data_IF_205820894942
#
_entry.id   IF_205820894942
#
_cell.length_a   1.000
_cell.length_b   1.000
_cell.length_c   1.000
_cell.angle_alpha   90.00
_cell.angle_beta   90.00
_cell.angle_gamma   90.00
#
_symmetry.space_group_name_H-M   'P 1'
#
loop_
_entity.id
_entity.type
_entity.pdbx_description
1 polymer ?
#
# COMPACT_ATOMS: atom_id res chain seq x y z
N UNK A 1 -28.96 -3.40 -25.67
CA UNK A 1 -27.96 -4.89 -25.55
C UNK A 1 -26.20 -4.58 -24.57
N UNK A 2 -26.50 -5.21 -23.71
CA UNK A 2 -25.09 -4.69 -23.00
C UNK A 2 -24.25 -5.49 -23.50
N UNK A 3 -23.04 -4.09 -23.29
CA UNK A 3 -21.82 -4.04 -23.54
C UNK A 3 -20.94 -4.55 -21.80
N UNK A 4 -20.51 -6.03 -21.65
CA UNK A 4 -19.88 -6.24 -20.98
C UNK A 4 -18.17 -6.12 -21.64
N UNK A 5 -17.95 -5.00 -20.73
CA UNK A 5 -16.68 -5.05 -20.23
C UNK A 5 -15.68 -6.22 -19.89
N UNK A 6 -14.81 -7.01 -20.37
CA UNK A 6 -14.42 -8.18 -19.65
C UNK A 6 -12.97 -7.46 -18.75
N UNK A 7 -13.05 -7.87 -17.39
CA UNK A 7 -11.25 -7.79 -17.01
C UNK A 7 -10.60 -8.74 -17.16
N UNK A 8 -9.43 -7.98 -17.69
CA UNK A 8 -8.27 -8.63 -17.81
C UNK A 8 -7.25 -10.10 -17.03
N UNK A 9 -8.56 -10.75 -15.84
CA UNK A 9 -8.12 -11.51 -15.33
C UNK A 9 -8.34 -12.70 -15.85
N UNK A 10 -9.33 -13.20 -16.66
CA UNK A 10 -9.53 -14.57 -17.15
C UNK A 10 -8.64 -15.16 -17.84
N UNK A 11 -7.32 -14.48 -18.78
CA UNK A 11 -6.58 -15.18 -19.44
C UNK A 11 -5.85 -16.04 -19.22
N UNK A 12 -5.43 -15.66 -17.97
CA UNK A 12 -4.10 -16.78 -17.13
C UNK A 12 -4.63 -17.79 -16.76
N UNK A 13 -6.14 -18.76 -16.66
CA UNK A 13 -5.83 -19.53 -16.22
C UNK A 13 -6.44 -20.94 -16.85
N UNK A 14 -5.97 -21.19 -18.23
CA UNK A 14 -5.95 -21.64 -19.45
C UNK A 14 -4.60 -22.29 -19.57
N UNK A 15 -3.57 -22.34 -18.89
CA UNK A 15 -2.20 -22.95 -19.02
C UNK A 15 -1.80 -24.25 -18.02
N UNK A 16 -2.13 -24.02 -16.69
CA UNK A 16 -2.31 -25.30 -15.72
C UNK A 16 -2.97 -26.43 -15.50
N UNK A 17 -3.20 -26.97 -16.54
CA UNK A 17 -3.56 -27.93 -16.45
C UNK A 17 -3.12 -29.41 -17.10
N UNK A 18 -1.80 -29.92 -16.69
CA UNK A 18 -1.27 -31.05 -16.73
C UNK A 18 0.16 -31.44 -16.39
N UNK A 19 0.25 -31.78 -15.09
CA UNK A 19 1.01 -32.98 -14.81
C UNK A 19 0.79 -33.10 -13.49
N UNK A 20 0.62 -33.83 -12.93
CA UNK A 20 0.38 -34.95 -12.14
C UNK A 20 1.81 -36.42 -11.64
N UNK A 21 2.25 -36.13 -10.46
CA UNK A 21 2.16 -37.65 -9.86
C UNK A 21 3.10 -37.72 -8.99
N UNK A 22 2.48 -37.45 -7.84
CA UNK A 22 3.20 -38.72 -6.67
C UNK A 22 4.58 -39.28 -6.37
N UNK A 23 4.79 -39.26 -5.16
CA UNK A 23 4.99 -40.27 -4.25
C UNK A 23 5.19 -39.92 -2.37
N UNK A 24 4.86 -41.05 -1.77
CA UNK A 24 4.75 -41.10 -0.72
C UNK A 24 6.32 -41.75 0.13
N UNK A 25 6.05 -41.53 1.58
CA UNK A 25 7.05 -42.21 2.12
C UNK A 25 8.25 -41.59 3.30
N UNK A 26 8.39 -41.82 4.37
CA UNK A 26 7.78 -42.39 5.74
C UNK A 26 8.55 -41.94 7.13
N UNK A 27 8.56 -42.45 7.88
CA UNK A 27 8.80 -41.43 9.26
C UNK A 27 10.41 -42.98 9.34
N UNK A 28 11.35 -41.62 10.15
CA UNK A 28 12.19 -42.32 11.05
C UNK A 28 12.19 -41.57 12.59
N UNK A 29 11.51 -41.91 13.48
CA UNK A 29 11.96 -41.63 14.99
C UNK A 29 13.34 -42.16 15.28
N UNK A 30 14.29 -41.84 16.25
CA UNK A 30 15.07 -41.96 17.48
C UNK A 30 15.72 -40.51 17.77
N UNK A 31 15.06 -40.83 19.07
CA UNK A 31 15.93 -40.02 20.04
C UNK A 31 16.81 -40.33 21.18
N UNK A 32 18.18 -39.41 20.79
CA UNK A 32 18.69 -39.59 22.23
C UNK A 32 19.39 -38.46 23.21
N UNK A 33 18.96 -37.97 24.03
CA UNK A 33 20.13 -37.45 25.47
C UNK A 33 20.56 -36.08 24.93
N UNK A 34 20.46 -34.72 25.94
CA UNK A 34 21.16 -34.08 26.45
C UNK A 34 22.34 -33.85 26.81
N UNK A 35 23.22 -32.66 26.19
CA UNK A 35 24.27 -32.53 27.39
C UNK A 35 24.46 -30.93 27.36
N UNK A 36 24.51 -30.65 28.18
CA UNK A 36 24.79 -29.41 28.18
C UNK A 36 26.46 -28.38 28.52
N UNK A 37 26.68 -27.58 27.81
CA UNK A 37 27.64 -27.38 28.04
C UNK A 37 27.98 -25.85 27.72
N UNK A 38 28.22 -24.81 29.22
CA UNK A 38 28.33 -23.24 29.04
C UNK A 38 29.70 -23.33 28.88
N UNK A 39 30.05 -22.68 27.79
CA UNK A 39 31.13 -21.89 27.68
C UNK A 39 31.34 -20.41 27.53
N UNK A 40 31.58 -20.02 28.25
CA UNK A 40 31.74 -18.26 28.38
C UNK A 40 33.15 -18.19 27.52
N UNK A 41 32.78 -17.40 26.55
CA UNK A 41 34.25 -16.87 25.43
C UNK A 41 34.10 -15.39 25.04
N UNK A 42 34.37 -14.32 25.83
CA UNK A 42 34.01 -13.15 25.46
C UNK A 42 34.51 -12.84 24.19
N UNK A 43 34.56 -12.54 22.97
CA UNK A 43 34.55 -11.30 22.07
C UNK A 43 34.62 -10.17 21.82
N UNK A 44 34.88 -9.63 22.36
CA UNK A 44 34.98 -7.94 21.48
C UNK A 44 35.22 -7.40 20.42
N UNK A 45 33.98 -7.88 19.67
CA UNK A 45 34.10 -7.61 18.40
C UNK A 45 33.41 -5.79 18.38
N UNK A 46 34.58 -5.01 18.00
CA UNK A 46 34.36 -3.87 18.00
C UNK A 46 33.23 -3.52 16.46
N UNK A 47 32.07 -3.66 16.60
CA UNK A 47 30.89 -3.15 15.38
C UNK A 47 30.20 -1.94 15.81
N UNK A 48 31.07 -0.81 16.28
CA UNK A 48 30.52 0.34 15.86
C UNK A 48 30.08 0.63 14.26
N UNK A 49 28.92 0.12 13.55
CA UNK A 49 28.20 0.41 12.58
C UNK A 49 27.28 1.28 13.04
N UNK A 50 27.22 2.63 12.67
CA UNK A 50 26.65 3.70 12.07
C UNK A 50 25.23 3.63 12.43
N UNK A 51 24.64 3.70 13.30
CA UNK A 51 23.17 4.77 13.76
C UNK A 51 23.51 6.31 13.43
N UNK A 52 23.72 6.56 11.89
CA UNK A 52 23.15 7.24 11.52
C UNK A 52 21.72 7.60 12.06
N UNK A 53 21.11 8.15 13.48
CA UNK A 53 19.88 8.69 13.80
C UNK A 53 19.78 9.61 12.46
N UNK A 54 19.37 9.75 11.36
CA UNK A 54 18.48 10.45 10.81
C UNK A 54 17.67 10.72 10.89
N UNK A 55 17.12 12.66 11.78
CA UNK A 55 15.97 13.25 12.13
C UNK A 55 15.20 12.63 10.68
N UNK A 56 14.40 11.76 10.49
CA UNK A 56 13.51 11.05 9.31
C UNK A 56 12.66 12.26 9.54
N UNK A 57 12.02 13.68 8.22
CA UNK A 57 11.03 14.15 8.68
C UNK A 57 9.81 13.19 7.91
N UNK A 58 8.91 12.25 8.57
CA UNK A 58 8.00 11.78 7.90
C UNK A 58 7.15 12.75 6.71
N UNK A 59 7.07 13.75 7.25
CA UNK A 59 6.36 15.09 6.27
C UNK A 59 7.34 15.10 4.91
N UNK A 60 8.58 14.87 4.85
CA UNK A 60 9.41 14.91 3.88
C UNK A 60 9.63 13.60 3.13
N UNK A 61 8.79 12.34 3.34
CA UNK A 61 8.57 10.74 2.96
C UNK A 61 7.10 11.38 2.28
N UNK A 62 6.54 11.83 2.61
CA UNK A 62 5.55 12.23 2.01
C UNK A 62 5.47 13.00 0.61
N UNK A 63 6.30 13.97 0.75
CA UNK A 63 6.77 15.22 -0.22
C UNK A 63 8.00 14.79 -1.56
N UNK A 64 7.82 13.57 -1.08
CA UNK A 64 9.37 12.74 -1.63
C UNK A 64 8.23 11.99 -2.98
N UNK A 65 7.45 11.16 -1.99
CA UNK A 65 6.27 10.71 -2.60
C UNK A 65 5.74 11.02 -4.19
N UNK A 66 4.97 12.61 -3.31
CA UNK A 66 4.48 13.46 -4.75
C UNK A 66 5.15 13.56 -5.85
N UNK A 67 6.90 13.98 -5.77
CA UNK A 67 8.00 14.24 -6.26
C UNK A 67 7.91 12.88 -7.34
N UNK A 68 8.12 11.69 -6.74
CA UNK A 68 7.98 11.08 -7.52
C UNK A 68 6.49 10.65 -8.16
N UNK A 69 5.59 10.85 -7.70
CA UNK A 69 4.30 10.68 -8.76
C UNK A 69 4.42 11.95 -9.67
N UNK A 70 4.67 12.48 -10.04
CA UNK A 70 4.52 14.05 -10.65
C UNK A 70 6.33 13.95 -12.18
N UNK A 71 6.77 12.88 -11.68
CA UNK A 71 7.96 12.58 -12.13
C UNK A 71 7.26 11.41 -13.12
N UNK A 72 7.48 11.39 -14.41
CA UNK A 72 6.79 10.32 -15.47
C UNK A 72 7.34 9.05 -15.20
N UNK A 73 8.56 9.15 -15.25
CA UNK A 73 9.19 7.36 -14.66
C UNK A 73 9.23 7.40 -13.83
N UNK A 74 9.32 7.98 -12.48
CA UNK A 74 8.90 8.13 -11.03
C UNK A 74 7.47 7.08 -10.85
N UNK A 75 6.34 8.14 -11.74
CA UNK A 75 4.89 7.67 -11.52
C UNK A 75 4.93 5.53 -12.40
N UNK A 76 5.58 5.50 -12.88
CA UNK A 76 5.74 4.00 -13.45
C UNK A 76 6.39 3.09 -12.65
N UNK A 77 7.34 4.07 -11.80
CA UNK A 77 8.28 2.79 -10.71
C UNK A 77 7.17 2.68 -9.74
N UNK A 78 6.42 3.81 -9.08
CA UNK A 78 5.66 3.99 -8.25
C UNK A 78 4.00 2.79 -8.21
N UNK A 79 3.29 3.47 -9.58
CA UNK A 79 1.91 2.69 -9.37
C UNK A 79 2.10 1.68 -10.57
N UNK A 80 3.07 0.56 -10.68
CA UNK A 80 3.41 -0.52 -11.29
C UNK A 80 2.43 -1.53 -10.07
N UNK A 81 1.68 -2.55 -10.89
CA UNK A 81 1.30 -3.87 -9.96
C UNK A 81 1.61 -5.02 -10.10
N UNK A 82 3.20 -5.12 -10.07
CA UNK A 82 3.68 -6.00 -9.65
C UNK A 82 3.62 -6.11 -8.34
N UNK A 83 2.84 -7.02 -7.40
CA UNK A 83 2.57 -7.14 -6.41
C UNK A 83 3.40 -8.41 -5.78
N UNK A 84 4.47 -8.93 -6.76
CA UNK A 84 5.26 -10.20 -5.60
C UNK A 84 6.16 -10.07 -5.81
N UNK A 85 7.02 -9.38 -6.50
CA UNK A 85 8.56 -8.70 -6.32
C UNK A 85 8.62 -7.69 -5.69
N UNK A 86 9.56 -7.11 -5.15
CA UNK A 86 10.05 -6.20 -3.76
C UNK A 86 9.79 -4.86 -4.66
N UNK A 87 9.26 -3.43 -4.37
CA UNK A 87 8.85 -2.29 -5.38
C UNK A 87 10.32 -1.42 -5.87
N UNK A 88 11.42 -1.74 -4.87
CA UNK A 88 12.56 -1.16 -5.66
C UNK A 88 13.19 -2.04 -6.53
N UNK A 89 12.99 -3.21 -7.18
CA UNK A 89 13.47 -4.14 -7.90
C UNK A 89 12.89 -3.93 -9.27
N UNK A 90 11.66 -3.06 -9.40
CA UNK A 90 11.03 -2.20 -10.59
C UNK A 90 11.95 -2.02 -11.17
N UNK A 91 11.82 -2.23 -12.61
CA UNK A 91 12.77 -1.74 -13.86
C UNK A 91 12.20 -1.23 -15.00
N UNK A 92 12.42 0.54 -15.44
CA UNK A 92 11.69 1.52 -16.59
C UNK A 92 11.75 0.34 -17.73
N UNK A 93 12.94 0.32 -17.75
CA UNK A 93 12.81 -0.43 -19.24
C UNK A 93 12.38 -1.98 -19.64
N UNK A 94 11.97 -2.55 -18.49
CA UNK A 94 11.42 -3.71 -18.78
C UNK A 94 9.75 -3.51 -18.29
N UNK A 95 9.28 -2.21 -17.50
CA UNK A 95 8.00 -1.88 -18.03
C UNK A 95 7.69 -1.64 -19.11
N UNK A 96 8.59 -0.26 -19.52
CA UNK A 96 8.38 0.47 -20.30
C UNK A 96 8.19 -0.87 -22.17
N UNK A 97 9.16 -1.60 -21.89
CA UNK A 97 8.91 -2.81 -22.65
C UNK A 97 7.72 -3.37 -22.81
N UNK A 98 7.23 -4.06 -21.87
CA UNK A 98 5.81 -4.86 -21.43
C UNK A 98 4.77 -3.41 -22.09
N UNK A 99 5.10 -2.59 -21.83
CA UNK A 99 3.85 -1.57 -22.24
C UNK A 99 4.08 -1.73 -24.15
N UNK A 100 4.92 -1.41 -24.22
CA UNK A 100 5.47 -1.52 -26.20
C UNK A 100 4.88 -3.05 -26.63
N UNK A 101 5.20 -3.96 -26.08
CA UNK A 101 4.25 -5.19 -26.14
C UNK A 101 2.83 -4.89 -26.03
N UNK A 102 2.31 -4.84 -25.13
CA UNK A 102 1.13 -4.75 -24.87
C UNK A 102 0.66 -4.04 -26.35
N UNK A 103 0.86 -2.54 -26.48
CA UNK A 103 0.62 -1.65 -27.63
C UNK A 103 0.82 -2.58 -28.64
N UNK A 104 1.68 -3.15 -28.68
CA UNK A 104 2.15 -3.98 -30.56
C UNK A 104 0.76 -4.96 -30.04
N UNK A 105 0.33 -5.97 -29.25
CA UNK A 105 -0.84 -6.57 -29.82
C UNK A 105 -2.00 -6.28 -29.56
N UNK A 106 -2.39 -4.97 -29.44
CA UNK A 106 -3.35 -4.00 -30.05
C UNK A 106 -3.71 -4.11 -31.11
N UNK A 107 -2.33 -4.17 -31.99
CA UNK A 107 -2.09 -3.60 -33.02
C UNK A 107 -1.26 -1.97 -33.25
N UNK A 108 -0.99 -1.21 -32.10
CA UNK A 108 -0.29 0.12 -32.31
C UNK A 108 -1.02 1.05 -31.28
N UNK A 109 -0.57 1.89 -30.67
CA UNK A 109 -1.04 3.12 -29.77
C UNK A 109 -2.58 3.80 -30.27
N UNK A 110 -2.72 3.92 -31.08
CA UNK A 110 -3.92 4.42 -32.05
C UNK A 110 -4.67 3.57 -32.12
N UNK A 111 -4.91 2.39 -31.86
CA UNK A 111 -5.93 1.32 -31.64
C UNK A 111 -6.31 0.95 -30.15
N UNK A 112 -4.65 0.31 -29.43
CA UNK A 112 -4.89 0.99 -28.34
C UNK A 112 -5.64 1.90 -27.58
N UNK A 113 -5.49 3.66 -27.72
CA UNK A 113 -6.50 4.32 -27.32
C UNK A 113 -8.26 4.43 -27.80
N UNK A 114 -8.11 3.74 -28.88
CA UNK A 114 -9.27 3.69 -29.32
C UNK A 114 -10.23 2.68 -28.54
N UNK A 115 -9.74 1.36 -27.97
CA UNK A 115 -10.31 0.64 -27.81
C UNK A 115 -10.30 0.73 -25.96
N UNK A 116 -9.47 0.95 -25.55
CA UNK A 116 -8.59 1.54 -23.76
C UNK A 116 -9.36 2.26 -23.46
N UNK A 117 -9.32 3.74 -24.37
CA UNK A 117 -9.82 4.74 -24.02
C UNK A 117 -8.82 5.86 -22.91
N UNK A 118 -7.51 5.14 -23.57
CA UNK A 118 -5.92 5.71 -22.55
C UNK A 118 -5.23 5.09 -22.99
N UNK A 119 -3.89 6.12 -22.63
CA UNK A 119 -2.55 6.00 -23.00
C UNK A 119 -1.64 5.46 -22.30
N UNK A 120 -1.37 3.75 -22.25
CA UNK A 120 -0.67 3.71 -21.42
C UNK A 120 0.82 3.74 -20.96
N UNK A 121 1.41 5.21 -22.21
CA UNK A 121 2.70 5.68 -21.57
C UNK A 121 2.27 7.09 -20.97
N UNK A 122 1.06 7.57 -20.89
CA UNK A 122 1.09 8.97 -19.97
C UNK A 122 0.98 8.59 -18.14
N UNK A 123 1.40 9.23 -17.21
CA UNK A 123 1.46 9.20 -15.93
C UNK A 123 0.09 9.23 -15.61
N UNK A 124 -0.01 8.05 -14.79
CA UNK A 124 -1.15 7.05 -14.07
C UNK A 124 -2.16 7.81 -12.67
N UNK A 125 -2.84 8.31 -12.59
CA UNK A 125 -3.36 8.73 -11.31
C UNK A 125 -4.11 7.44 -10.53
N UNK A 126 -3.41 6.96 -9.84
CA UNK A 126 -3.94 5.60 -9.32
C UNK A 126 -5.07 5.88 -8.65
N UNK A 127 -5.82 4.73 -8.86
CA UNK A 127 -7.33 4.63 -7.50
C UNK A 127 -6.59 3.84 -6.54
N UNK A 128 -7.60 4.28 -5.58
CA UNK A 128 -7.83 3.83 -3.96
C UNK A 128 -6.69 2.52 -4.03
N UNK A 129 -7.51 1.02 -4.45
CA UNK A 129 -6.20 -0.13 -4.48
C UNK A 129 -4.81 0.16 -4.85
N UNK A 130 -5.13 0.60 -5.66
CA UNK A 130 -3.04 0.87 -6.81
C UNK A 130 -2.29 1.82 -5.64
N UNK A 131 -2.61 2.68 -5.17
CA UNK A 131 -2.15 3.40 -4.41
C UNK A 131 -1.78 3.56 -3.13
N UNK A 132 -2.78 3.11 -2.21
CA UNK A 132 -2.78 2.22 -0.93
C UNK A 132 -1.72 0.68 -0.89
N UNK A 133 -1.84 -0.23 -1.99
CA UNK A 133 -1.12 -0.95 -2.12
C UNK A 133 0.14 -0.98 -2.11
N UNK A 134 0.89 0.42 -3.74
CA UNK A 134 1.59 0.74 -3.65
C UNK A 134 2.62 1.18 -2.54
N UNK A 135 2.23 2.13 -2.06
CA UNK A 135 2.33 2.62 -0.62
C UNK A 135 3.11 1.90 0.68
N UNK A 136 1.99 1.16 0.43
CA UNK A 136 2.35 -0.03 1.90
C UNK A 136 3.06 -1.35 1.07
N UNK A 137 3.87 -1.10 0.27
CA UNK A 137 5.30 -2.07 -0.34
C UNK A 137 6.37 -0.92 -0.05
N UNK A 138 6.21 0.24 -0.37
CA UNK A 138 7.16 1.32 0.14
C UNK A 138 7.16 1.70 1.34
N UNK A 139 6.53 1.37 2.32
CA UNK A 139 6.51 1.52 3.44
C UNK A 139 7.45 0.08 4.40
N UNK A 140 6.95 -1.13 4.38
CA UNK A 140 7.19 -2.34 4.56
C UNK A 140 7.93 -3.39 4.28
N UNK A 141 8.54 -2.78 3.02
CA UNK A 141 9.61 -3.92 2.59
C UNK A 141 10.88 -3.67 2.72
N UNK A 142 11.44 -4.38 3.60
CA UNK A 142 12.76 -4.37 4.03
C UNK A 142 13.53 -5.43 3.51
N UNK A 143 14.10 -6.32 3.51
CA UNK A 143 15.20 -7.23 3.39
C UNK A 143 13.99 -8.41 2.15
N UNK A 144 12.67 -8.60 2.29
CA UNK A 144 11.92 -9.29 1.15
C UNK A 144 10.69 -8.52 1.04
N UNK A 145 10.13 -9.01 -0.29
CA UNK A 145 9.04 -8.17 -0.80
C UNK A 145 7.80 -8.99 0.11
N UNK A 146 7.53 -7.87 0.32
CA UNK A 146 6.02 -8.25 0.49
C UNK A 146 4.66 -8.09 -0.55
N UNK A 147 3.80 -8.82 -0.54
CA UNK A 147 2.63 -8.93 -1.58
C UNK A 147 1.21 -8.53 -0.81
N UNK A 148 1.03 -7.61 -1.15
CA UNK A 148 -0.37 -6.77 -0.53
C UNK A 148 -1.53 -7.62 -0.63
N UNK A 149 -1.80 -8.05 -1.43
CA UNK A 149 -2.82 -8.70 -1.94
C UNK A 149 -3.26 -10.18 -1.11
N UNK A 150 -2.34 -10.76 -0.87
CA UNK A 150 -1.82 -11.97 -0.08
C UNK A 150 -2.02 -11.51 1.70
N UNK A 151 -1.57 -10.39 2.34
CA UNK A 151 -1.15 -10.19 3.38
C UNK A 151 -2.89 -10.24 4.12
N UNK A 152 -3.22 -9.53 2.77
CA UNK A 152 -5.20 -8.97 3.45
C UNK A 152 -5.80 -10.05 3.24
N UNK A 153 -5.37 -11.44 2.70
CA UNK A 153 -6.45 -12.41 2.84
C UNK A 153 -6.15 -13.41 3.99
N UNK A 154 -4.43 -13.34 4.86
CA UNK A 154 -4.31 -14.65 5.43
C UNK A 154 -4.06 -13.48 6.71
N UNK A 155 -3.50 -12.83 7.15
CA UNK A 155 -3.36 -11.69 8.32
C UNK A 155 -4.60 -10.70 8.66
N UNK A 156 -5.99 -11.14 7.74
CA UNK A 156 -6.33 -9.77 8.25
C UNK A 156 -7.58 -9.51 9.54
N UNK A 157 -7.70 -8.54 9.89
CA UNK A 157 -8.61 -8.25 11.54
C UNK A 157 -9.59 -7.60 11.24
N UNK A 158 -10.60 -7.58 11.86
CA UNK A 158 -11.89 -6.85 11.62
C UNK A 158 -11.92 -5.24 12.05
N UNK A 159 -12.52 -4.04 11.68
CA UNK A 159 -12.56 -2.99 12.74
C UNK A 159 -12.55 -2.97 13.64
N UNK A 160 -13.33 -3.80 14.33
CA UNK A 160 -13.75 -4.34 15.99
C UNK A 160 -12.32 -4.62 16.93
N UNK A 161 -11.58 -5.20 16.36
CA UNK A 161 -10.60 -5.91 16.60
C UNK A 161 -9.31 -4.63 16.60
N UNK A 162 -9.16 -4.23 15.12
CA UNK A 162 -8.25 -3.15 15.05
C UNK A 162 -8.77 -1.97 16.41
N UNK A 163 -9.86 -1.53 16.26
CA UNK A 163 -10.24 -0.81 17.11
C UNK A 163 -9.97 -1.08 19.36
N UNK A 164 -9.75 -2.03 19.51
CA UNK A 164 -9.03 -2.56 20.63
C UNK A 164 -7.68 -2.79 20.10
N UNK A 165 -6.78 -3.08 19.38
CA UNK A 165 -5.60 -3.12 19.32
C UNK A 165 -4.86 -2.05 19.13
N UNK A 166 -5.40 -0.97 18.91
CA UNK A 166 -4.96 0.11 18.08
C UNK A 166 -4.34 0.73 19.73
N UNK A 167 -4.80 0.67 20.56
CA UNK A 167 -4.27 1.20 22.17
C UNK A 167 -3.07 0.34 22.53
N UNK A 168 -2.58 -0.94 22.21
CA UNK A 168 -1.94 -1.77 22.72
C UNK A 168 -0.60 -1.16 21.84
N UNK A 169 -0.63 -0.58 20.75
CA UNK A 169 0.52 -0.80 19.78
C UNK A 169 1.89 -0.34 20.52
N UNK A 170 3.09 0.11 20.16
CA UNK A 170 4.20 0.38 21.10
C UNK A 170 4.34 1.72 20.76
N UNK A 171 4.57 2.41 21.55
CA UNK A 171 4.83 4.07 21.17
C UNK A 171 6.01 4.10 20.55
N UNK A 172 6.81 3.31 20.95
CA UNK A 172 8.44 3.42 20.58
C UNK A 172 8.57 2.34 18.64
N UNK A 173 7.67 2.13 18.30
CA UNK A 173 7.29 1.36 17.08
C UNK A 173 6.97 2.46 15.65
N UNK A 174 6.65 2.19 14.59
CA UNK A 174 5.88 2.32 13.68
C UNK A 174 4.92 1.11 12.84
N UNK A 175 3.61 1.52 12.91
CA UNK A 175 2.60 0.98 12.22
C UNK A 175 2.26 1.22 11.03
N UNK A 176 1.01 0.45 10.51
CA UNK A 176 0.75 1.00 8.99
C UNK A 176 -0.97 0.02 9.21
N UNK A 177 -1.18 0.65 8.65
CA UNK A 177 -2.84 -0.17 8.74
C UNK A 177 -3.24 -0.29 6.85
N UNK A 178 -3.13 -1.57 6.47
CA UNK A 178 -3.69 -0.99 5.00
C UNK A 178 -5.60 -1.84 5.13
N UNK A 179 -6.64 -0.37 4.91
CA UNK A 179 -7.86 -0.72 5.26
C UNK A 179 -8.87 -0.61 3.93
N UNK A 180 -9.03 -1.72 4.09
CA UNK A 180 -10.13 -2.17 2.91
C UNK A 180 -11.43 -1.75 3.51
N UNK A 181 -12.20 -1.20 3.18
CA UNK A 181 -13.54 -0.47 3.85
C UNK A 181 -14.25 -0.80 2.61
N UNK A 182 -14.94 -2.06 2.97
CA UNK A 182 -16.45 -3.07 1.97
C UNK A 182 -17.29 -1.91 1.81
N UNK A 183 -17.70 -0.82 2.82
CA UNK A 183 -19.01 -0.33 3.13
C UNK A 183 -18.67 1.01 2.23
N UNK A 184 -17.55 1.65 2.29
CA UNK A 184 -17.34 2.57 1.53
C UNK A 184 -17.08 2.39 -0.39
N UNK A 185 -16.47 0.45 -0.35
CA UNK A 185 -15.99 0.21 -1.69
C UNK A 185 -14.66 0.88 -1.82
N UNK A 186 -13.88 1.38 -0.68
CA UNK A 186 -12.45 1.58 -0.48
C UNK A 186 -11.16 1.35 0.12
N UNK A 187 -10.29 1.62 -0.42
CA UNK A 187 -8.95 0.94 -0.22
C UNK A 187 -8.00 2.59 0.48
N UNK A 188 -7.14 2.15 1.64
CA UNK A 188 -6.59 3.76 1.96
C UNK A 188 -5.44 3.23 3.14
N UNK A 189 -4.50 3.86 3.37
CA UNK A 189 -3.40 3.50 4.30
C UNK A 189 -3.95 4.32 5.69
N UNK A 190 -3.60 4.46 6.99
CA UNK A 190 -3.52 4.89 8.23
C UNK A 190 -1.91 4.11 8.48
N UNK A 191 -0.92 5.25 8.51
CA UNK A 191 0.16 5.29 9.16
C UNK A 191 0.52 5.87 10.20
N UNK A 192 1.34 4.86 11.35
CA UNK A 192 1.13 5.51 13.08
C UNK A 192 2.49 5.30 13.31
N UNK A 193 3.41 6.54 12.87
CA UNK A 193 4.53 6.82 13.14
C UNK A 193 4.62 6.78 14.66
N UNK A 194 5.95 6.33 15.01
CA UNK A 194 6.37 6.45 16.38
C UNK A 194 5.81 7.79 17.06
N UNK A 195 5.60 7.95 18.02
CA UNK A 195 5.54 9.33 18.84
C UNK A 195 5.29 9.41 20.43
N UNK A 196 6.09 10.03 21.28
CA UNK A 196 6.03 9.53 22.48
C UNK A 196 4.94 10.51 23.35
N UNK A 197 4.54 11.77 22.76
CA UNK A 197 3.63 12.86 23.47
C UNK A 197 1.96 12.12 22.93
N UNK A 198 1.54 11.66 21.38
CA UNK A 198 0.29 11.64 21.38
C UNK A 198 0.07 10.57 19.99
N UNK A 199 0.09 9.34 20.46
CA UNK A 199 -0.06 8.56 19.19
C UNK A 199 -1.21 8.55 18.39
N UNK A 200 -1.12 8.79 16.92
CA UNK A 200 -2.03 9.70 16.30
C UNK A 200 -2.15 8.76 14.93
N UNK A 201 -3.02 9.01 13.54
CA UNK A 201 -3.35 7.74 12.48
C UNK A 201 -2.78 9.29 11.45
N UNK A 202 -2.45 8.92 10.43
CA UNK A 202 -2.00 9.88 9.50
C UNK A 202 -2.55 8.69 7.98
N UNK A 203 -3.83 9.51 7.67
CA UNK A 203 -4.24 8.86 6.14
C UNK A 203 -3.87 9.09 4.64
N UNK A 204 -3.27 8.13 4.49
CA UNK A 204 -2.69 7.83 2.65
C UNK A 204 -3.64 7.40 1.93
N UNK A 205 -4.95 8.32 0.62
CA UNK A 205 -5.45 7.76 0.12
C UNK A 205 -5.53 8.26 -1.37
N UNK A 206 -5.91 7.80 -2.24
CA UNK A 206 -6.56 8.41 -3.63
C UNK A 206 -8.03 7.98 -3.71
N UNK A 207 -8.82 8.35 -4.57
CA UNK A 207 -10.01 8.06 -4.93
C UNK A 207 -11.10 7.99 -6.24
N UNK A 208 -11.47 7.15 -7.10
CA UNK A 208 -12.26 7.01 -8.39
C UNK A 208 -13.27 8.47 -8.24
N UNK A 209 -13.91 8.29 -7.13
CA UNK A 209 -15.16 9.00 -6.93
C UNK A 209 -16.70 8.28 -7.77
N UNK A 210 -16.59 6.97 -7.67
CA UNK A 210 -17.29 6.29 -7.80
C UNK A 210 -18.27 5.71 -6.62
N UNK A 211 -17.60 5.66 -5.39
CA UNK A 211 -18.39 5.54 -4.39
C UNK A 211 -19.02 6.61 -3.38
N UNK A 212 -19.12 6.28 -2.08
CA UNK A 212 -19.69 7.82 -1.27
C UNK A 212 -18.86 8.94 -1.30
N UNK A 213 -17.64 8.69 -1.30
CA UNK A 213 -16.69 9.77 -1.46
C UNK A 213 -16.42 10.67 -2.97
N UNK A 214 -15.75 11.80 -3.13
CA UNK A 214 -15.74 12.62 -4.14
C UNK A 214 -14.32 11.53 -5.28
N UNK A 215 -14.13 12.37 -6.51
CA UNK A 215 -12.83 11.79 -7.18
C UNK A 215 -11.76 12.49 -6.08
N UNK A 216 -10.79 11.75 -5.95
CA UNK A 216 -9.45 12.11 -5.15
C UNK A 216 -8.04 11.63 -5.54
N UNK A 217 -7.06 12.98 -6.08
CA UNK A 217 -6.07 12.87 -6.79
C UNK A 217 -4.33 12.47 -5.31
N UNK A 218 -4.35 11.26 -5.62
CA UNK A 218 -2.92 11.23 -4.52
C UNK A 218 -2.07 12.32 -3.66
N UNK A 219 -1.70 12.96 -4.69
CA UNK A 219 -1.16 14.11 -4.87
C UNK A 219 -1.59 14.97 -3.99
N UNK A 220 -2.94 15.52 -4.77
CA UNK A 220 -3.03 16.54 -3.70
C UNK A 220 -4.21 16.25 -2.29
N UNK A 221 -4.33 14.88 -1.92
CA UNK A 221 -4.78 14.59 -0.90
C UNK A 221 -3.29 14.60 0.30
N UNK A 222 -2.12 13.93 -0.22
CA UNK A 222 -0.91 13.65 0.67
C UNK A 222 -0.14 15.30 0.70
N UNK A 223 -0.17 16.53 -0.41
CA UNK A 223 -0.20 17.76 -0.23
C UNK A 223 -0.90 18.09 0.71
N UNK A 224 -2.29 18.17 0.97
CA UNK A 224 -3.00 18.92 2.10
C UNK A 224 -3.15 18.32 3.04
N UNK A 225 -3.99 17.04 2.69
CA UNK A 225 -4.16 16.47 4.41
C UNK A 225 -3.47 14.81 4.67
N UNK A 226 -2.85 14.49 3.69
CA UNK A 226 -1.60 13.41 4.27
C UNK A 226 -0.81 13.36 5.49
N UNK A 227 -1.27 14.52 6.27
CA UNK A 227 -0.18 15.47 6.63
C UNK A 227 -0.53 16.11 8.32
N UNK A 228 -2.61 15.68 7.73
CA UNK A 228 -3.01 15.99 9.00
C UNK A 228 -3.69 14.63 9.90
N UNK A 229 -3.55 15.10 11.15
CA UNK A 229 -3.37 13.77 12.25
C UNK A 229 -5.22 13.72 12.45
N UNK A 230 -5.23 12.35 12.85
CA UNK A 230 -6.55 11.58 13.09
C UNK A 230 -6.45 11.05 14.07
N UNK A 231 -7.11 11.59 15.01
CA UNK A 231 -6.71 10.89 16.48
C UNK A 231 -7.55 9.22 16.41
N UNK A 232 -6.91 8.58 17.35
CA UNK A 232 -7.64 7.13 17.15
C UNK A 232 -8.92 7.39 17.85
N UNK A 233 -9.50 8.08 18.61
CA UNK A 233 -10.79 7.95 18.71
C UNK A 233 -12.10 8.22 17.36
N UNK A 234 -11.14 9.06 16.68
CA UNK A 234 -11.81 9.74 15.40
C UNK A 234 -11.83 7.79 14.66
N UNK A 235 -10.91 6.90 14.38
CA UNK A 235 -10.42 5.77 13.93
C UNK A 235 -11.65 4.74 14.28
N UNK A 236 -11.56 4.37 15.75
CA UNK A 236 -11.79 3.58 16.68
C UNK A 236 -13.79 3.87 15.89
N UNK A 237 -13.96 5.03 16.21
CA UNK A 237 -15.24 5.13 15.77
C UNK A 237 -15.79 4.65 14.38
N UNK A 238 -14.88 4.83 13.49
CA UNK A 238 -15.43 5.37 12.09
C UNK A 238 -15.09 3.94 11.71
N UNK A 239 -14.49 3.14 12.28
CA UNK A 239 -14.13 1.53 11.93
C UNK A 239 -14.97 0.20 12.45
N UNK A 240 -15.22 0.64 14.32
CA UNK A 240 -16.33 -0.16 14.91
C UNK A 240 -17.23 -0.15 14.97
N UNK A 241 -18.20 -1.08 15.37
CA UNK A 241 -19.53 -1.23 15.41
C UNK A 241 -20.35 0.14 15.87
N UNK A 242 -19.42 1.13 16.70
CA UNK A 242 -20.13 2.34 16.97
C UNK A 242 -20.44 3.32 16.00
N UNK A 243 -19.95 2.96 14.72
CA UNK A 243 -20.10 3.43 13.22
C UNK A 243 -21.83 3.18 12.73
N UNK A 244 -22.27 2.20 13.12
CA UNK A 244 -23.17 1.64 12.58
C UNK A 244 -24.57 2.34 13.76
N UNK A 245 -24.12 2.90 14.90
CA UNK A 245 -25.25 3.19 15.72
C UNK A 245 -25.33 4.76 15.51
N UNK A 246 -24.11 5.69 14.99
CA UNK A 246 -24.80 6.70 14.51
C UNK A 246 -25.62 7.19 13.47
N UNK A 247 -26.46 8.30 13.96
CA UNK A 247 -27.12 9.27 12.93
C UNK A 247 -26.44 9.56 11.73
N UNK A 248 -27.02 10.09 10.58
CA UNK A 248 -26.85 9.67 9.64
C UNK A 248 -26.14 11.27 9.23
N UNK A 249 -26.11 12.20 9.71
CA UNK A 249 -25.33 13.33 10.05
C UNK A 249 -23.82 13.17 10.75
N UNK A 250 -23.90 12.50 11.73
CA UNK A 250 -22.72 11.89 12.63
C UNK A 250 -21.65 11.24 11.76
N UNK A 251 -22.41 10.14 10.67
CA UNK A 251 -22.03 9.39 9.95
C UNK A 251 -20.92 10.32 8.90
N UNK A 252 -21.62 11.05 8.45
CA UNK A 252 -21.26 12.34 7.13
C UNK A 252 -20.30 13.14 7.67
N UNK A 253 -20.36 13.69 8.79
CA UNK A 253 -19.19 14.46 9.68
C UNK A 253 -18.08 13.73 10.09
N UNK A 254 -18.05 12.11 11.06
CA UNK A 254 -17.12 11.45 10.98
C UNK A 254 -16.27 11.36 9.55
N UNK A 255 -17.43 10.77 7.87
CA UNK A 255 -16.30 10.41 7.22
C UNK A 255 -16.08 11.85 6.50
N UNK A 256 -16.30 13.01 6.65
CA UNK A 256 -16.02 14.22 6.07
C UNK A 256 -14.28 14.44 6.69
N UNK A 257 -14.80 14.80 8.18
CA UNK A 257 -13.64 15.37 8.52
C UNK A 257 -12.14 14.00 8.48
N UNK A 258 -12.90 12.65 8.01
CA UNK A 258 -11.22 11.88 8.30
C UNK A 258 -11.10 11.44 6.85
N UNK A 259 -11.91 11.63 6.14
CA UNK A 259 -11.82 10.69 4.12
C UNK A 259 -11.86 12.29 2.85
N UNK A 260 -12.09 13.09 3.47
CA UNK A 260 -13.08 14.04 2.53
C UNK A 260 -11.90 15.23 2.38
N UNK A 261 -11.43 15.47 1.35
CA UNK A 261 -10.55 16.42 1.10
C UNK A 261 -10.40 17.88 1.99
N UNK A 262 -11.50 18.18 1.77
CA UNK A 262 -12.32 19.57 2.17
C UNK A 262 -13.21 19.72 3.73
N UNK A 263 -13.26 18.70 4.63
CA UNK A 263 -13.84 18.70 5.54
C UNK A 263 -15.27 18.71 5.36
N UNK A 264 -15.92 18.77 3.87
CA UNK A 264 -17.10 18.71 3.72
C UNK A 264 -18.24 17.85 4.03
N UNK A 265 -18.89 18.12 4.47
CA UNK A 265 -20.14 17.18 4.67
C UNK A 265 -21.25 16.50 3.73
N UNK A 266 -21.07 17.43 2.52
CA UNK A 266 -21.71 17.53 1.44
C UNK A 266 -21.88 16.81 0.26
N UNK A 267 -20.54 16.80 1.00
CA UNK A 267 -19.51 15.33 -0.79
C UNK A 267 -20.01 14.37 -0.46
N UNK A 268 -20.67 14.13 0.93
CA UNK A 268 -20.44 12.53 1.31
C UNK A 268 -21.72 11.95 0.50
N UNK A 269 -21.65 11.44 0.09
CA UNK A 269 -23.04 10.50 -0.50
C UNK A 269 -23.49 8.84 0.17
N UNK A 270 -24.05 8.68 1.33
CA UNK A 270 -24.06 7.95 2.18
C UNK A 270 -25.32 6.91 1.40
N UNK A 271 -25.79 7.27 0.63
CA UNK A 271 -27.11 6.52 -0.26
C UNK A 271 -25.76 5.19 -1.37
N UNK A 272 -24.95 5.65 -1.30
CA UNK A 272 -23.94 4.65 -1.99
C UNK A 272 -22.80 4.06 -1.16
N UNK A 273 -22.91 4.46 0.37
CA UNK A 273 -22.60 3.46 1.07
C UNK A 273 -22.99 2.10 1.19
N UNK A 274 -22.52 1.12 1.27
CA UNK A 274 -23.23 -0.34 1.48
C UNK A 274 -23.58 -0.65 2.87
N UNK A 275 -24.08 -1.08 3.39
CA UNK A 275 -24.83 -0.98 4.60
C UNK A 275 -24.55 -2.86 5.25
N UNK A 276 -24.53 -2.49 5.98
CA UNK A 276 -24.17 -4.20 7.06
C UNK A 276 -22.72 -4.90 6.41
N UNK A 277 -21.71 -3.62 5.76
CA UNK A 277 -20.65 -4.39 5.05
C UNK A 277 -19.37 -4.21 6.31
N UNK A 278 -18.56 -5.30 6.11
CA UNK A 278 -17.05 -5.00 7.22
C UNK A 278 -15.95 -4.47 6.89
N UNK A 279 -15.23 -3.84 7.73
CA UNK A 279 -13.48 -3.74 6.95
C UNK A 279 -13.02 -4.75 7.50
N UNK A 280 -11.83 -4.58 6.70
CA UNK A 280 -10.58 -5.57 6.86
C UNK A 280 -9.66 -4.62 6.72
N UNK A 281 -8.64 -5.29 7.95
CA UNK A 281 -7.56 -4.30 8.49
C UNK A 281 -6.26 -5.33 8.65
N UNK A 282 -5.29 -4.58 8.05
CA UNK A 282 -3.97 -5.48 7.50
C UNK A 282 -3.27 -4.71 8.57
N UNK A 283 -3.26 -4.78 9.96
CA UNK A 283 -2.34 -3.96 10.55
C UNK A 283 -0.40 -4.48 10.77
N UNK A 284 0.48 -3.85 10.52
CA UNK A 284 1.94 -4.03 10.88
C UNK A 284 3.03 -3.46 10.88
N UNK A 285 3.85 -3.39 12.01
CA UNK A 285 4.85 -2.68 11.93
C UNK A 285 5.89 -2.61 10.53
N UNK A 286 5.97 -1.19 10.96
CA UNK A 286 7.24 -1.12 9.51
C UNK A 286 8.65 -0.32 10.16
N UNK A 287 9.44 -0.67 9.45
CA UNK A 287 10.80 0.20 9.80
C UNK A 287 10.94 1.27 8.80
N UNK A 288 11.00 2.51 9.65
CA UNK A 288 10.72 3.95 8.73
C UNK A 288 12.17 4.21 7.96
N UNK A 289 13.58 3.41 8.62
CA UNK A 289 15.31 3.52 7.98
C UNK A 289 14.95 2.95 6.66
N UNK A 290 13.86 1.58 6.55
CA UNK A 290 13.29 0.82 4.94
C UNK A 290 12.36 1.63 4.25
N UNK A 291 11.87 2.77 5.16
CA UNK A 291 11.06 3.06 4.13
C UNK A 291 11.45 4.28 3.44
N UNK A 292 12.50 5.21 3.85
CA UNK A 292 13.71 6.22 3.59
C UNK A 292 14.15 5.21 2.64
N UNK A 293 14.86 3.84 3.02
CA UNK A 293 16.14 3.84 1.68
C UNK A 293 15.31 3.08 0.29
N UNK A 294 14.23 3.01 0.60
CA UNK A 294 13.15 2.44 -0.58
C UNK A 294 12.66 3.47 -1.51
N UNK A 295 12.52 4.26 -1.00
CA UNK A 295 11.90 5.89 -1.59
C UNK A 295 13.38 6.68 -2.31
N UNK A 296 14.42 6.75 -1.52
CA UNK A 296 15.52 6.92 -2.27
C UNK A 296 16.52 6.44 -3.46
N UNK A 297 15.87 4.79 -3.10
CA UNK A 297 16.26 3.88 -4.30
C UNK A 297 15.56 4.08 -5.53
N UNK A 298 14.22 4.49 -5.39
CA UNK A 298 13.43 4.91 -6.72
C UNK A 298 13.67 6.04 -6.99
N UNK A 299 14.00 7.14 -6.07
CA UNK A 299 14.47 8.49 -6.82
C UNK A 299 16.06 8.39 -7.54
N UNK A 300 17.13 7.48 -7.21
CA UNK A 300 18.47 6.97 -7.66
C UNK A 300 18.35 6.23 -9.01
N UNK A 301 17.29 5.58 -9.31
CA UNK A 301 16.75 5.11 -10.78
C UNK A 301 16.26 6.29 -11.65
N UNK A 302 15.33 7.11 -11.16
CA UNK A 302 15.47 8.54 -11.84
C UNK A 302 17.02 9.07 -12.78
N UNK A 303 17.98 9.25 -11.87
CA UNK A 303 18.96 9.97 -11.83
C UNK A 303 20.40 9.08 -12.45
N UNK A 304 19.85 7.97 -12.44
CA UNK A 304 20.71 6.67 -13.27
C UNK A 304 20.40 6.53 -14.29
N UNK A 305 18.94 6.61 -14.74
CA UNK A 305 18.22 6.38 -16.20
C UNK A 305 19.13 7.77 -16.87
N UNK A 306 18.72 8.90 -16.98
CA UNK A 306 19.39 9.91 -17.36
C UNK A 306 20.18 10.15 -18.09
N UNK A 307 21.03 9.62 -17.13
CA UNK A 307 22.65 9.81 -16.97
C UNK A 307 22.92 8.45 -18.06
N UNK A 308 22.35 7.21 -18.52
CA UNK A 308 22.53 6.32 -19.23
C UNK A 308 22.30 6.56 -20.90
N UNK A 309 21.66 7.73 -20.64
CA UNK A 309 21.05 8.15 -22.74
C UNK A 309 21.53 8.92 -22.54
N UNK A 310 22.46 10.28 -21.99
CA UNK A 310 23.12 11.39 -22.00
C UNK A 310 24.52 10.86 -22.13
N UNK A 311 24.74 9.86 -22.67
CA UNK A 311 26.18 9.36 -23.46
C UNK A 311 26.24 9.50 -24.79
N UNK A 312 27.10 10.68 -25.28
CA UNK A 312 26.68 10.38 -26.79
C UNK A 312 27.39 9.20 -27.43
#
# INVERSE_FOLDING_TARGET
MGDNIMPINDLAKKIETRAGKDKICENIETGHHLEIALSSGSSKSNNISKSKKHNISTVKLIDDIIALHNDPKGNKLLWNDNWQDKIVDRDLADIFKAIDKTVSEFGGIEIYQEMVGVNPYDPTEPVCGLSAQNIFKLMTEGEHAVDPVKVVQTGKIDGNEFAERIDQLSSTKNYVALVNDHRLGHMFLIDIPSNVQETVGYIYQSDLGAGALPPLKIADWLNSRGKDPVSFNKLKKLFSREFNLLSENEKKTLISETLDIHKDVSNIKLDRMKRDENVDVYLTEYDIDDFCENIETLKSKLDNYDRKFDKP
#
